data_IF_150801149190
#
_entry.id   IF_150801149190
#
_cell.length_a   1.000
_cell.length_b   1.000
_cell.length_c   1.000
_cell.angle_alpha   90.00
_cell.angle_beta   90.00
_cell.angle_gamma   90.00
#
_symmetry.space_group_name_H-M   'P 1'
#
loop_
_entity.id
_entity.type
_entity.pdbx_description
1 polymer ?
#
# COMPACT_ATOMS: atom_id res chain seq x y z
N UNK A 1 10.25 -25.37 6.57
CA UNK A 1 9.49 -25.55 7.66
C UNK A 1 9.94 -25.23 9.21
N UNK A 2 11.27 -25.46 9.28
CA UNK A 2 11.92 -25.28 10.62
C UNK A 2 11.86 -23.52 11.40
N UNK A 3 11.64 -22.89 10.14
CA UNK A 3 11.72 -21.33 11.20
C UNK A 3 10.41 -21.00 11.57
N UNK A 4 9.51 -21.39 11.04
CA UNK A 4 7.97 -21.30 11.01
C UNK A 4 8.05 -21.85 12.81
N UNK A 5 8.78 -23.43 12.77
CA UNK A 5 8.47 -24.00 13.89
C UNK A 5 9.20 -23.48 15.19
N UNK A 6 10.82 -22.95 14.88
CA UNK A 6 11.14 -21.93 15.62
C UNK A 6 10.49 -20.77 16.46
N UNK A 7 9.86 -19.91 15.41
CA UNK A 7 9.05 -18.69 15.76
C UNK A 7 8.24 -18.94 16.52
N UNK A 8 7.42 -20.32 16.32
CA UNK A 8 6.08 -20.53 16.90
C UNK A 8 6.23 -20.87 18.52
N UNK A 9 7.72 -21.67 18.76
CA UNK A 9 8.04 -22.09 19.91
C UNK A 9 8.50 -21.16 21.14
N UNK A 10 9.30 -20.07 20.16
CA UNK A 10 10.11 -18.55 20.69
C UNK A 10 8.84 -17.81 21.47
N UNK A 11 7.69 -18.02 20.27
CA UNK A 11 6.20 -17.00 20.54
C UNK A 11 5.68 -17.60 22.18
N UNK A 12 5.50 -18.88 21.79
CA UNK A 12 4.97 -19.57 22.91
C UNK A 12 5.52 -19.12 24.34
N UNK A 13 7.28 -18.88 24.20
CA UNK A 13 7.40 -18.67 25.81
C UNK A 13 7.12 -17.03 26.45
N UNK A 14 6.70 -16.29 24.93
CA UNK A 14 6.17 -14.96 25.13
C UNK A 14 4.91 -15.16 25.49
N UNK A 15 4.07 -16.23 26.02
CA UNK A 15 2.78 -16.40 25.88
C UNK A 15 2.06 -15.77 24.54
N UNK A 16 2.26 -15.97 23.74
CA UNK A 16 2.09 -15.46 22.20
C UNK A 16 1.93 -16.77 21.59
N UNK A 17 0.67 -16.42 20.20
CA UNK A 17 0.27 -17.54 19.26
C UNK A 17 0.34 -16.79 18.05
N UNK A 18 1.08 -17.70 16.94
CA UNK A 18 0.71 -17.12 15.95
C UNK A 18 -0.59 -17.32 14.79
N UNK A 19 -1.01 -16.33 14.71
CA UNK A 19 -2.29 -16.89 13.41
C UNK A 19 -2.01 -17.59 12.62
N UNK A 20 -2.75 -18.39 13.08
CA UNK A 20 -2.26 -19.87 11.59
C UNK A 20 -2.52 -19.78 10.02
N UNK A 21 -3.93 -19.29 9.94
CA UNK A 21 -4.63 -19.27 8.71
C UNK A 21 -3.63 -17.96 8.29
N UNK A 22 -2.67 -17.11 8.80
CA UNK A 22 -2.64 -15.49 8.34
C UNK A 22 -0.98 -15.93 8.23
N UNK A 23 0.29 -17.00 8.80
CA UNK A 23 1.27 -17.40 8.73
C UNK A 23 1.64 -18.17 8.23
N UNK A 24 1.39 -17.94 7.09
CA UNK A 24 1.36 -19.02 5.58
C UNK A 24 3.28 -19.13 5.83
N UNK A 25 4.12 -19.82 5.16
CA UNK A 25 5.29 -20.18 4.67
C UNK A 25 4.70 -20.44 2.83
N UNK A 26 5.33 -19.61 2.28
CA UNK A 26 4.96 -19.24 1.11
C UNK A 26 6.20 -19.00 0.18
N UNK A 27 6.63 -19.57 -1.31
CA UNK A 27 7.68 -18.78 -1.93
C UNK A 27 7.83 -17.48 -2.01
N UNK A 28 8.67 -16.83 -2.05
CA UNK A 28 8.85 -15.42 -2.44
C UNK A 28 8.76 -14.86 -3.66
N UNK A 29 8.75 -16.03 -4.56
CA UNK A 29 8.87 -15.88 -5.91
C UNK A 29 7.17 -15.44 -6.18
N UNK A 30 6.30 -16.41 -5.66
CA UNK A 30 4.47 -15.75 -6.01
C UNK A 30 4.86 -14.56 -5.42
N UNK A 31 4.92 -13.31 -4.70
CA UNK A 31 4.83 -12.24 -3.77
C UNK A 31 4.44 -12.65 -2.69
N UNK A 32 5.09 -11.66 -1.73
CA UNK A 32 4.19 -11.49 -0.30
C UNK A 32 3.65 -10.49 0.41
N UNK A 33 2.47 -10.70 0.82
CA UNK A 33 1.87 -9.29 0.79
C UNK A 33 2.51 -8.92 2.10
N UNK A 34 2.84 -7.40 1.74
CA UNK A 34 3.36 -6.69 3.17
C UNK A 34 2.90 -4.99 3.03
N UNK A 35 2.83 -4.63 4.10
CA UNK A 35 2.25 -3.11 4.60
C UNK A 35 1.70 -2.10 3.16
N UNK A 36 0.74 -3.04 2.12
CA UNK A 36 0.13 -2.45 1.28
C UNK A 36 0.78 -2.82 -0.22
N UNK A 37 2.23 -3.00 -0.03
CA UNK A 37 2.96 -3.70 -0.83
C UNK A 37 2.68 -5.36 -1.59
N UNK A 38 2.93 -5.61 -2.42
CA UNK A 38 3.55 -6.79 -3.10
C UNK A 38 4.74 -7.32 -3.23
N UNK A 39 5.85 -7.95 -2.31
CA UNK A 39 7.09 -7.86 -2.20
C UNK A 39 7.60 -8.81 -3.05
N UNK A 40 8.77 -8.82 -4.46
CA UNK A 40 9.30 -9.66 -4.59
C UNK A 40 10.27 -10.01 -4.56
N UNK A 41 11.05 -10.83 -4.85
CA UNK A 41 13.15 -11.09 -4.65
C UNK A 41 13.19 -9.90 -5.28
N UNK A 42 13.23 -9.47 -6.13
CA UNK A 42 14.00 -8.45 -7.45
C UNK A 42 13.02 -7.21 -7.46
N UNK A 43 11.83 -6.57 -6.96
CA UNK A 43 10.49 -6.26 -7.38
C UNK A 43 9.51 -5.32 -5.82
N UNK A 44 9.18 -4.65 -5.89
CA UNK A 44 7.50 -4.23 -5.23
C UNK A 44 6.51 -3.81 -5.80
N UNK A 45 5.77 -4.65 -5.75
CA UNK A 45 4.14 -3.79 -6.50
C UNK A 45 3.18 -3.44 -5.59
N UNK A 46 2.96 -2.13 -5.76
CA UNK A 46 1.78 -1.60 -5.01
C UNK A 46 0.58 -2.30 -5.42
N UNK A 47 -0.29 -2.90 -3.74
CA UNK A 47 -1.51 -3.52 -4.04
C UNK A 47 -2.55 -3.09 -4.73
N UNK A 48 -3.23 -3.46 -5.53
CA UNK A 48 -4.65 -3.13 -6.59
C UNK A 48 -5.39 -2.15 -5.71
N UNK A 49 -5.70 -2.68 -4.48
CA UNK A 49 -6.46 -2.14 -3.76
C UNK A 49 -6.38 -0.34 -3.03
N UNK A 50 -4.95 -0.34 -2.51
CA UNK A 50 -4.45 0.72 -2.37
C UNK A 50 -4.02 1.86 -3.43
N UNK A 51 -4.06 1.49 -4.96
CA UNK A 51 -4.44 2.26 -6.32
C UNK A 51 -5.72 2.44 -5.88
N UNK A 52 -6.65 2.12 -6.02
CA UNK A 52 -8.32 2.31 -6.34
C UNK A 52 -8.13 3.28 -5.06
N UNK A 53 -8.54 2.75 -3.50
CA UNK A 53 -8.64 3.50 -2.28
C UNK A 53 -7.99 5.39 -2.38
N UNK A 54 -6.29 5.39 -3.13
CA UNK A 54 -6.01 6.46 -3.40
C UNK A 54 -6.61 6.92 -4.75
N UNK A 55 -6.79 6.83 -5.66
CA UNK A 55 -7.45 7.18 -6.68
C UNK A 55 -9.07 7.81 -6.25
N UNK A 56 -9.53 7.09 -5.36
CA UNK A 56 -11.00 7.87 -4.77
C UNK A 56 -10.54 8.98 -3.54
N UNK A 57 -9.86 8.63 -3.14
CA UNK A 57 -9.59 9.93 -1.68
C UNK A 57 -9.04 10.87 -2.49
N UNK A 58 -7.88 10.87 -3.91
CA UNK A 58 -7.70 12.53 -4.43
C UNK A 58 -8.44 12.96 -5.09
N UNK A 59 -9.18 11.70 -6.03
CA UNK A 59 -10.84 12.81 -6.62
C UNK A 59 -10.92 13.65 -5.56
N UNK A 60 -11.74 13.04 -4.33
CA UNK A 60 -12.35 13.63 -3.55
C UNK A 60 -11.85 14.63 -2.81
N UNK A 61 -10.82 14.79 -2.71
CA UNK A 61 -9.82 15.84 -2.14
C UNK A 61 -9.35 17.05 -3.35
N UNK A 62 -9.54 16.49 -4.23
CA UNK A 62 -9.53 17.72 -5.87
C UNK A 62 -11.00 18.21 -5.49
N UNK A 63 -12.11 17.60 -5.71
CA UNK A 63 -13.12 18.13 -5.64
C UNK A 63 -13.04 19.70 -4.65
N UNK A 64 -13.22 19.28 -2.61
CA UNK A 64 -12.92 19.57 -1.67
C UNK A 64 -12.34 21.14 -1.49
N UNK A 65 -11.04 20.69 -2.49
CA UNK A 65 -10.28 21.69 -3.09
C UNK A 65 -10.79 23.04 -4.31
N UNK A 66 -11.75 22.23 -5.20
CA UNK A 66 -12.17 22.92 -5.96
C UNK A 66 -12.98 24.32 -5.52
N UNK A 67 -14.25 23.02 -4.64
CA UNK A 67 -15.08 23.82 -3.56
C UNK A 67 -14.91 25.24 -2.37
N UNK A 68 -13.61 24.88 -2.07
CA UNK A 68 -12.90 25.99 -1.34
C UNK A 68 -13.08 25.37 0.13
N UNK A 69 -13.04 24.02 0.32
CA UNK A 69 -13.25 23.17 1.87
C UNK A 69 -12.14 23.12 2.76
N UNK A 70 -11.09 22.32 1.44
CA UNK A 70 -9.72 22.71 1.57
C UNK A 70 -8.51 23.89 1.18
N UNK A 71 -7.20 24.38 1.48
CA UNK A 71 -6.79 24.68 1.14
C UNK A 71 -5.97 23.76 0.30
N UNK A 72 -5.21 24.78 -1.13
CA UNK A 72 -4.16 23.80 -1.67
C UNK A 72 -3.26 22.73 -1.03
N UNK A 73 -2.26 23.62 0.10
CA UNK A 73 -1.21 23.07 0.69
C UNK A 73 -1.79 21.52 1.00
N UNK A 74 -2.84 21.34 1.81
CA UNK A 74 -3.53 20.01 2.05
C UNK A 74 -3.97 19.30 0.84
N UNK A 75 -4.74 19.62 0.28
CA UNK A 75 -4.39 18.94 -1.29
C UNK A 75 -3.32 18.22 -1.70
N UNK A 76 -1.71 19.08 -2.16
CA UNK A 76 -0.60 19.30 -1.86
C UNK A 76 -0.12 17.96 -1.13
N UNK A 77 -0.21 18.41 0.04
CA UNK A 77 -0.24 17.41 1.40
C UNK A 77 -0.26 15.46 1.21
N UNK A 78 -1.67 15.72 0.80
CA UNK A 78 -2.08 14.77 0.45
C UNK A 78 -1.83 13.86 -0.90
N UNK A 79 -0.98 14.27 -1.67
CA UNK A 79 -0.63 13.84 -3.07
C UNK A 79 0.84 13.64 -2.66
N UNK A 80 1.68 14.19 -2.11
CA UNK A 80 2.81 14.18 -1.48
C UNK A 80 2.94 12.57 -0.98
N UNK A 81 1.95 12.88 0.09
CA UNK A 81 1.81 11.65 0.96
C UNK A 81 1.82 10.76 0.20
N UNK A 82 0.54 10.23 -0.46
CA UNK A 82 0.80 9.02 -1.47
C UNK A 82 1.74 9.00 -2.55
N UNK A 83 2.41 9.41 -3.07
CA UNK A 83 3.73 9.49 -4.18
C UNK A 83 4.89 8.99 -3.05
N UNK A 84 4.82 9.02 -1.84
CA UNK A 84 6.14 9.66 -0.62
C UNK A 84 5.48 7.39 -0.76
N UNK A 85 4.79 7.49 -0.72
CA UNK A 85 4.56 5.88 -0.15
C UNK A 85 4.64 4.97 -1.59
N UNK A 86 3.76 5.37 -2.68
CA UNK A 86 4.14 4.53 -3.28
C UNK A 86 5.35 4.68 -4.68
N UNK A 87 6.14 5.29 -4.20
CA UNK A 87 7.56 5.39 -4.72
C UNK A 87 8.53 4.19 -4.83
N UNK A 88 8.13 3.75 -3.21
CA UNK A 88 9.10 2.03 -3.24
C UNK A 88 8.73 1.21 -3.66
N UNK A 89 7.17 1.19 -4.29
CA UNK A 89 7.65 0.06 -5.65
C UNK A 89 7.70 0.29 -7.11
N UNK A 90 8.08 -0.43 -7.44
CA UNK A 90 7.99 -0.72 -8.97
C UNK A 90 5.84 0.10 -9.95
N UNK A 91 6.31 1.26 -9.46
CA UNK A 91 4.66 1.99 -9.78
C UNK A 91 4.93 3.30 -10.57
N UNK A 92 6.03 3.24 -11.38
CA UNK A 92 6.05 4.92 -12.11
C UNK A 92 4.75 5.18 -13.26
N UNK A 93 4.39 4.37 -14.03
CA UNK A 93 3.12 4.37 -14.54
C UNK A 93 1.74 3.97 -13.63
N UNK A 94 2.05 3.61 -13.02
CA UNK A 94 0.62 3.65 -11.88
C UNK A 94 0.42 4.88 -11.32
N UNK A 95 1.51 5.74 -10.99
CA UNK A 95 1.57 7.28 -10.62
C UNK A 95 1.14 7.60 -11.36
N UNK A 96 1.03 7.51 -12.50
CA UNK A 96 0.63 8.59 -13.59
C UNK A 96 -0.70 8.22 -13.92
N UNK A 97 -1.42 6.85 -14.12
CA UNK A 97 -2.36 6.32 -14.08
C UNK A 97 -3.30 7.38 -12.90
N UNK A 98 -2.95 6.98 -11.30
CA UNK A 98 -3.86 7.54 -10.53
C UNK A 98 -4.09 9.08 -10.36
N UNK A 99 -2.71 9.60 -10.54
CA UNK A 99 -2.79 11.38 -10.81
C UNK A 99 -3.80 11.31 -11.91
N UNK A 100 -3.77 11.46 -12.93
CA UNK A 100 -4.32 11.77 -13.87
C UNK A 100 -5.82 10.99 -13.61
N UNK A 101 -6.25 10.31 -13.33
CA UNK A 101 -7.77 9.59 -13.07
C UNK A 101 -8.10 10.77 -11.69
N UNK A 102 -7.32 10.88 -10.94
CA UNK A 102 -7.79 11.96 -9.87
C UNK A 102 -8.12 13.34 -10.15
N UNK A 103 -7.77 13.90 -10.73
CA UNK A 103 -7.87 14.76 -11.56
C UNK A 103 -8.57 15.22 -12.69
N UNK A 104 -8.76 13.88 -13.67
CA UNK A 104 -9.73 14.66 -14.60
C UNK A 104 -11.28 15.43 -14.67
N UNK A 105 -11.30 16.07 -14.77
CA UNK A 105 -12.63 16.86 -14.29
C UNK A 105 -13.42 16.17 -16.01
N UNK A 106 -13.93 14.71 -15.63
CA UNK A 106 -14.67 13.95 -16.73
C UNK A 106 -15.13 13.06 -15.07
#
# INVERSE_FOLDING_TARGET
>A
WDWKTACRDFLAGLRQRLHEHNAQVVPCEHGIPWLGFVVYPQRLRLKSRHSVHATRRLKSRYHAWQCGEISFGELDASVKGWVNHAVFADSRNLRWHVLTKAFDAR
#
